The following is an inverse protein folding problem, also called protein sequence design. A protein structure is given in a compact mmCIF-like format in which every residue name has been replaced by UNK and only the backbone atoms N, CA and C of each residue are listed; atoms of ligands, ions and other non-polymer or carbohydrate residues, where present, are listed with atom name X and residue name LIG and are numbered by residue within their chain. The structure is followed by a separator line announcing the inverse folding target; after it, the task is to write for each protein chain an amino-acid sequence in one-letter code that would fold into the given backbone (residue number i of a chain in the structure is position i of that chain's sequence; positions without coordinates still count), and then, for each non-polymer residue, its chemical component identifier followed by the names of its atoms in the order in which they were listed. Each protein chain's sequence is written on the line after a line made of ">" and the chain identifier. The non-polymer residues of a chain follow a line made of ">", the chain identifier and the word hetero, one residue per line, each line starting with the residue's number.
data_IF_117368707197
#
_entry.id   IF_117368707197
#
_cell.length_a   1.000
_cell.length_b   1.000
_cell.length_c   1.000
_cell.angle_alpha   90.00
_cell.angle_beta   90.00
_cell.angle_gamma   90.00
#
_symmetry.space_group_name_H-M   'P 1'
#
loop_
_entity.id
_entity.type
_entity.pdbx_description
1 polymer ?
#
# COMPACT_ATOMS: atom_id res chain seq x y z
N UNK A 1 2.98 -6.02 -19.12
CA UNK A 1 2.34 -6.57 -18.22
C UNK A 1 2.72 -7.14 -16.99
N UNK A 2 2.93 -8.41 -17.09
CA UNK A 2 3.83 -9.16 -15.73
C UNK A 2 4.88 -8.45 -15.25
N UNK A 3 5.45 -8.07 -16.05
CA UNK A 3 7.14 -7.38 -15.56
C UNK A 3 6.77 -5.84 -14.46
N UNK A 4 5.63 -5.12 -15.00
CA UNK A 4 5.24 -4.06 -14.20
C UNK A 4 3.64 -4.79 -12.75
N UNK A 5 3.17 -6.29 -13.07
CA UNK A 5 2.54 -6.44 -11.85
C UNK A 5 3.95 -7.01 -10.60
N UNK A 6 4.96 -7.44 -11.31
CA UNK A 6 5.73 -7.94 -10.70
C UNK A 6 6.55 -6.77 -10.05
N UNK A 7 6.77 -5.65 -10.59
CA UNK A 7 7.38 -4.57 -9.83
C UNK A 7 6.36 -3.85 -8.57
N UNK A 8 5.28 -3.66 -8.58
CA UNK A 8 4.23 -3.19 -8.01
C UNK A 8 4.13 -4.57 -6.85
N UNK A 9 3.81 -5.32 -7.27
CA UNK A 9 4.40 -6.64 -5.85
C UNK A 9 5.66 -6.52 -5.64
N UNK A 10 6.52 -6.21 -6.17
CA UNK A 10 8.05 -6.46 -5.30
C UNK A 10 8.53 -5.29 -4.65
N UNK A 11 7.68 -4.00 -4.29
CA UNK A 11 7.69 -2.71 -4.39
C UNK A 11 6.46 -2.47 -3.49
N UNK A 12 5.50 -1.57 -3.80
CA UNK A 12 4.56 -1.03 -2.86
C UNK A 12 3.74 -2.69 -1.72
N UNK A 13 3.64 -3.53 -2.33
CA UNK A 13 3.18 -4.92 -1.27
C UNK A 13 4.58 -4.71 -0.40
N UNK A 14 5.83 -5.14 -0.55
CA UNK A 14 7.13 -5.14 0.01
C UNK A 14 7.00 -3.75 1.37
N UNK A 15 7.01 -2.91 0.71
CA UNK A 15 6.82 -1.40 1.59
C UNK A 15 5.82 -1.31 2.33
N UNK A 16 4.39 -1.46 2.35
CA UNK A 16 3.23 -1.76 2.90
C UNK A 16 3.49 -3.22 4.22
N UNK A 17 4.29 -3.84 3.94
CA UNK A 17 4.12 -5.15 4.49
C UNK A 17 5.42 -4.76 5.81
N UNK A 18 6.74 -3.64 4.92
CA UNK A 18 7.79 -3.37 6.18
C UNK A 18 7.19 -2.30 6.99
N UNK A 19 6.29 -1.22 6.62
CA UNK A 19 6.01 -0.71 7.40
C UNK A 19 5.08 -1.09 8.74
N UNK A 20 3.96 -2.17 8.67
CA UNK A 20 3.19 -2.57 9.32
C UNK A 20 3.77 -3.34 10.18
N UNK A 21 4.61 -4.19 9.84
CA UNK A 21 5.46 -5.27 10.73
C UNK A 21 6.59 -4.71 11.11
N UNK A 22 7.58 -4.33 10.34
CA UNK A 22 9.05 -3.90 10.92
C UNK A 22 9.40 -2.53 11.11
N UNK A 23 8.14 -1.67 11.11
CA UNK A 23 8.62 -0.50 12.21
C UNK A 23 8.01 -0.43 13.36
N UNK A 24 8.93 -0.10 14.71
CA UNK A 24 8.33 -0.86 16.12
C UNK A 24 7.24 -0.08 16.13
N UNK A 25 7.24 1.46 16.26
CA UNK A 25 6.14 2.04 16.36
C UNK A 25 4.45 1.50 15.86
N UNK A 26 4.71 1.40 14.60
CA UNK A 26 3.49 0.97 13.53
C UNK A 26 3.28 -0.19 14.26
N UNK A 27 3.55 -1.07 14.69
CA UNK A 27 4.02 -2.48 15.07
C UNK A 27 3.10 -2.30 16.19
N UNK A 28 3.58 -1.43 17.32
CA UNK A 28 3.12 -1.80 18.78
C UNK A 28 2.03 -0.70 19.03
N UNK A 29 1.57 0.12 18.56
CA UNK A 29 0.32 1.42 18.06
C UNK A 29 -0.90 0.87 17.62
N UNK A 30 -0.57 0.18 16.39
CA UNK A 30 -1.44 -0.11 15.53
C UNK A 30 -1.84 -1.35 15.01
N UNK A 31 -0.64 -2.11 14.54
CA UNK A 31 -0.73 -3.19 13.33
C UNK A 31 -1.07 -4.40 14.87
N UNK A 32 -0.27 -4.81 15.82
CA UNK A 32 -0.97 -5.68 16.71
C UNK A 32 -2.51 -5.90 16.90
N UNK A 33 -3.21 -4.77 17.34
CA UNK A 33 -4.62 -4.31 17.47
C UNK A 33 -5.05 -4.68 16.18
N UNK A 34 -4.80 -3.94 15.42
CA UNK A 34 -5.64 -4.14 13.85
C UNK A 34 -5.60 -5.42 13.72
N UNK A 35 -4.52 -6.12 13.61
CA UNK A 35 -4.64 -7.60 12.80
C UNK A 35 -5.28 -8.84 13.78
N UNK A 36 -5.14 -8.46 15.25
CA UNK A 36 -5.60 -9.31 16.36
C UNK A 36 -7.08 -9.03 16.60
N UNK A 37 -7.63 -7.98 16.29
CA UNK A 37 -9.27 -7.51 16.38
C UNK A 37 -10.47 -8.80 16.03
N UNK A 38 -9.68 -9.51 15.07
CA UNK A 38 -11.07 -10.60 14.78
C UNK A 38 -11.14 -11.80 15.83
N UNK A 39 -9.35 -11.98 16.45
CA UNK A 39 -9.53 -13.33 17.34
C UNK A 39 -9.72 -13.31 18.98
N UNK A 40 -10.27 -13.77 19.67
CA UNK A 40 -10.35 -13.69 20.98
C UNK A 40 -8.61 -14.16 21.92
N UNK A 41 -8.53 -13.67 22.82
CA UNK A 41 -7.42 -13.90 23.52
C UNK A 41 -7.30 -15.44 24.32
N UNK A 42 -6.42 -16.19 23.99
CA UNK A 42 -4.48 -15.36 23.94
C UNK A 42 -4.34 -15.37 22.15
N UNK A 43 -5.28 -16.17 21.42
CA UNK A 43 -5.18 -16.26 19.72
C UNK A 43 -4.67 -15.38 19.43
N UNK A 44 -5.28 -13.87 19.39
CA UNK A 44 -4.88 -12.63 18.85
C UNK A 44 -3.76 -12.16 19.14
N UNK A 45 -2.78 -12.35 20.05
CA UNK A 45 -1.36 -12.19 19.92
C UNK A 45 -0.20 -13.30 19.30
N UNK A 46 -0.79 -14.26 20.04
CA UNK A 46 0.10 -15.04 19.13
C UNK A 46 -0.37 -15.34 17.86
N UNK A 47 -1.26 -15.12 16.97
CA UNK A 47 -0.73 -14.97 15.76
C UNK A 47 -0.85 -13.64 14.96
N UNK A 48 -0.96 -12.48 15.83
CA UNK A 48 -0.14 -11.32 15.64
C UNK A 48 1.72 -11.51 16.21
N UNK A 49 2.53 -11.97 16.75
CA UNK A 49 3.12 -12.26 16.52
C UNK A 49 4.07 -12.97 15.73
N UNK A 50 3.11 -14.69 15.80
CA UNK A 50 3.33 -15.09 13.96
C UNK A 50 3.94 -14.55 13.06
N UNK A 51 2.50 -13.61 12.68
CA UNK A 51 2.41 -12.88 11.06
C UNK A 51 3.57 -11.84 11.02
N UNK A 52 3.85 -11.38 12.45
CA UNK A 52 5.03 -10.03 12.54
C UNK A 52 6.34 -11.04 12.24
N UNK A 53 7.01 -12.15 12.56
CA UNK A 53 8.04 -13.04 12.63
C UNK A 53 8.08 -13.23 11.07
N UNK A 54 6.80 -13.95 10.85
CA UNK A 54 6.94 -14.24 8.62
C UNK A 54 7.42 -13.24 8.17
N UNK A 55 7.12 -12.49 8.33
CA UNK A 55 7.05 -10.93 7.57
C UNK A 55 8.78 -10.78 7.79
N UNK A 56 8.89 -10.28 9.00
CA UNK A 56 10.54 -9.83 9.14
C UNK A 56 11.51 -10.90 8.75
N UNK A 57 10.99 -12.19 8.63
CA UNK A 57 11.85 -13.46 8.08
C UNK A 57 11.71 -13.53 6.16
N UNK A 58 11.07 -13.00 5.85
CA UNK A 58 10.57 -12.31 4.17
C UNK A 58 11.51 -11.59 4.04
N UNK A 59 11.13 -9.93 5.13
CA UNK A 59 12.01 -9.02 4.79
C UNK A 59 13.87 -9.23 4.18
N UNK A 60 14.28 -9.88 5.86
CA UNK A 60 15.52 -10.26 5.59
C UNK A 60 15.84 -11.29 4.51
N UNK A 61 15.08 -12.38 3.91
CA UNK A 61 15.04 -12.97 2.64
C UNK A 61 15.49 -12.23 1.23
N UNK A 62 14.45 -11.33 1.64
CA UNK A 62 14.60 -10.27 -0.06
C UNK A 62 15.59 -9.00 0.12
N UNK A 63 16.40 -9.16 1.02
CA UNK A 63 17.64 -7.89 1.71
C UNK A 63 17.09 -6.72 2.55
N UNK A 64 15.83 -6.37 2.77
CA UNK A 64 15.10 -5.39 3.51
C UNK A 64 14.90 -5.50 4.83
N UNK A 65 15.50 -6.19 5.22
CA UNK A 65 15.68 -6.67 6.65
C UNK A 65 16.41 -5.84 7.34
N UNK A 66 17.41 -5.08 6.81
CA UNK A 66 18.18 -4.31 7.55
C UNK A 66 17.53 -2.66 6.91
N UNK A 67 16.98 -2.59 6.26
CA UNK A 67 16.77 -1.26 5.24
C UNK A 67 16.28 -0.02 6.46
N UNK A 68 16.97 1.31 6.43
CA UNK A 68 16.03 1.95 6.79
C UNK A 68 14.98 2.59 6.46
N UNK A 69 13.63 3.16 7.25
CA UNK A 69 12.61 3.55 6.73
C UNK A 69 12.94 4.50 5.46
N UNK A 70 13.98 5.28 5.28
CA UNK A 70 13.91 6.03 4.22
C UNK A 70 14.60 5.95 3.09
N UNK A 71 15.18 4.18 3.32
CA UNK A 71 15.47 3.47 2.43
C UNK A 71 14.32 2.74 1.75
N UNK A 72 12.91 2.75 2.00
CA UNK A 72 12.11 2.29 1.80
C UNK A 72 11.18 3.24 1.20
N UNK A 73 11.18 4.52 1.86
CA UNK A 73 10.28 5.65 1.20
C UNK A 73 10.65 5.92 -0.04
N UNK A 74 12.45 5.73 -0.25
CA UNK A 74 13.04 6.18 -1.36
C UNK A 74 12.90 4.60 -2.72
N UNK A 75 12.79 3.61 -2.29
CA UNK A 75 12.39 2.32 -3.16
C UNK A 75 11.16 2.76 -3.64
N UNK A 76 10.05 3.21 -2.66
CA UNK A 76 8.21 3.47 -3.34
C UNK A 76 8.27 4.64 -4.05
N UNK A 77 9.36 6.15 -3.58
CA UNK A 77 9.29 7.18 -4.43
C UNK A 77 10.22 6.34 -6.10
N UNK A 78 10.52 5.61 -6.24
CA UNK A 78 11.30 5.27 -7.71
C UNK A 78 10.05 4.23 -8.22
N UNK A 79 9.22 3.53 -7.58
CA UNK A 79 8.39 2.63 -8.16
C UNK A 79 7.33 3.85 -8.60
N UNK A 80 6.61 4.82 -7.73
CA UNK A 80 5.53 5.65 -8.13
C UNK A 80 6.08 6.61 -8.99
N UNK A 81 7.41 6.84 -9.12
CA UNK A 81 7.74 7.82 -10.35
C UNK A 81 7.70 6.90 -12.36
N UNK A 82 8.22 5.31 -11.60
CA UNK A 82 8.19 4.77 -12.62
C UNK A 82 6.53 4.56 -13.13
N UNK A 83 6.11 4.02 -12.21
CA UNK A 83 4.19 4.03 -12.80
C UNK A 83 3.46 5.26 -13.16
N UNK A 84 3.64 6.25 -12.52
CA UNK A 84 3.42 7.60 -13.00
C UNK A 84 3.95 7.88 -14.49
N UNK A 85 5.42 8.09 -14.85
CA UNK A 85 5.95 7.91 -16.21
C UNK A 85 5.16 6.87 -17.06
N UNK A 86 4.98 5.52 -16.93
CA UNK A 86 3.69 4.40 -17.58
C UNK A 86 3.01 4.78 -17.92
N UNK A 87 2.03 5.34 -16.81
CA UNK A 87 0.60 5.67 -16.77
C UNK A 87 0.77 7.66 -17.86
N UNK A 88 1.53 8.32 -17.58
CA UNK A 88 1.73 9.43 -18.37
C UNK A 88 0.06 9.96 -18.45
N UNK A 89 -0.16 10.34 -19.40
CA UNK A 89 -1.47 11.48 -19.29
C UNK A 89 -2.81 10.05 -19.90
N UNK A 90 -2.43 9.02 -19.56
CA UNK A 90 -3.57 8.23 -19.95
C UNK A 90 -4.54 7.74 -19.03
N UNK A 91 -5.73 6.95 -19.05
CA UNK A 91 -6.43 6.64 -17.75
C UNK A 91 -6.69 5.40 -17.02
N UNK A 92 -5.78 4.86 -17.79
CA UNK A 92 -5.14 3.33 -17.84
C UNK A 92 -3.85 2.98 -18.54
N UNK A 93 -3.10 2.16 -17.54
CA UNK A 93 -1.55 1.83 -18.12
C UNK A 93 -1.61 1.45 -19.40
N UNK A 94 -2.14 0.68 -19.63
CA UNK A 94 -1.68 0.22 -21.18
C UNK A 94 -2.72 0.51 -22.35
N UNK A 95 -4.03 0.81 -21.90
CA UNK A 95 -5.33 0.71 -23.19
C UNK A 95 -5.99 1.78 -22.67
N UNK A 96 -7.01 1.53 -23.43
CA UNK A 96 -8.59 2.56 -22.66
C UNK A 96 -9.20 2.04 -22.04
N UNK A 97 -9.11 0.94 -21.79
CA UNK A 97 -10.10 -0.32 -21.00
C UNK A 97 -9.22 -0.78 -20.07
N UNK A 98 -9.59 -0.70 -18.66
CA UNK A 98 -9.37 -1.11 -17.29
C UNK A 98 -8.46 -2.65 -17.53
N UNK A 99 -7.08 -2.69 -16.85
CA UNK A 99 -6.52 -4.07 -17.07
C UNK A 99 -6.04 -5.18 -15.60
N UNK A 100 -5.83 -5.73 -15.39
CA UNK A 100 -5.38 -6.49 -14.19
C UNK A 100 -4.28 -5.50 -13.83
N UNK A 101 -3.24 -5.13 -14.00
CA UNK A 101 -2.37 -4.32 -13.65
C UNK A 101 -3.09 -2.89 -12.56
N UNK A 102 -3.76 -1.94 -13.54
CA UNK A 102 -4.59 -0.68 -12.96
C UNK A 102 -5.45 -1.20 -11.66
N UNK A 103 -6.27 -2.52 -11.57
CA UNK A 103 -6.93 -2.74 -10.53
C UNK A 103 -5.87 -3.21 -8.95
N UNK A 104 -4.87 -3.78 -9.43
CA UNK A 104 -3.77 -3.94 -8.65
C UNK A 104 -3.16 -2.56 -8.57
N UNK A 105 -2.39 -1.76 -9.16
CA UNK A 105 -1.97 -0.21 -8.70
C UNK A 105 -2.80 0.10 -7.82
N UNK A 106 -4.14 0.32 -8.03
CA UNK A 106 -5.21 0.86 -7.20
C UNK A 106 -5.29 0.58 -6.19
N UNK A 107 -5.45 -0.92 -5.76
CA UNK A 107 -5.50 -1.31 -4.88
C UNK A 107 -4.21 -1.27 -4.00
N UNK A 108 -3.12 -1.12 -4.17
CA UNK A 108 -1.64 -0.42 -3.37
C UNK A 108 -1.81 0.58 -3.33
N UNK A 109 -2.20 1.61 -4.46
CA UNK A 109 -1.90 2.87 -4.23
C UNK A 109 -3.01 3.74 -2.92
N UNK A 110 -4.71 2.70 -3.02
CA UNK A 110 -5.18 2.89 -2.59
C UNK A 110 -5.44 2.59 -0.98
N UNK A 111 -4.69 1.44 -0.65
CA UNK A 111 -4.35 1.02 0.67
C UNK A 111 -3.44 1.60 1.36
N UNK A 112 -2.50 2.22 0.30
CA UNK A 112 -1.22 3.51 1.15
C UNK A 112 -1.59 5.06 1.86
N UNK A 113 -2.48 5.51 0.45
CA UNK A 113 -3.58 6.46 1.09
C UNK A 113 -4.68 6.55 1.80
N UNK A 114 -5.04 5.50 2.54
CA UNK A 114 -6.45 5.34 3.40
C UNK A 114 -5.76 4.64 4.54
N UNK A 115 -4.67 3.74 4.71
CA UNK A 115 -4.39 2.97 5.56
C UNK A 115 -3.88 3.89 6.75
N UNK A 116 -4.35 3.78 8.09
CA UNK A 116 -3.66 4.57 8.86
C UNK A 116 -2.63 3.98 9.16
N UNK A 117 -1.28 5.32 9.89
CA UNK A 117 -0.14 4.28 10.27
C UNK A 117 0.22 5.69 11.57
N UNK A 118 1.71 4.97 11.96
CA UNK A 118 2.20 6.21 13.07
C UNK A 118 2.62 7.49 12.04
N UNK A 119 2.75 7.34 10.89
CA UNK A 119 3.52 8.67 10.30
C UNK A 119 2.60 8.42 8.83
N UNK A 120 2.69 9.85 8.27
CA UNK A 120 2.07 9.80 6.77
C UNK A 120 3.06 10.01 5.84
N UNK A 121 4.71 9.63 5.91
CA UNK A 121 5.05 10.09 5.19
C UNK A 121 4.95 8.95 3.96
N UNK A 122 5.30 7.67 3.96
CA UNK A 122 4.48 6.62 2.73
C UNK A 122 3.63 7.34 2.36
N UNK A 123 2.41 7.92 2.35
CA UNK A 123 0.92 8.09 1.78
C UNK A 123 1.67 9.69 1.12
N UNK A 124 3.00 10.48 1.40
CA UNK A 124 3.06 11.88 1.37
C UNK A 124 4.09 11.55 0.05
N UNK A 125 5.02 10.27 -0.19
CA UNK A 125 5.44 9.95 -1.62
C UNK A 125 4.50 9.61 -2.86
N UNK A 126 3.35 8.98 -2.07
CA UNK A 126 2.25 8.58 -3.57
C UNK A 126 1.94 10.05 -4.00
N UNK A 127 1.22 11.27 -3.04
CA UNK A 127 0.82 12.38 -3.15
C UNK A 127 1.38 13.18 -4.09
N UNK A 128 2.85 13.05 -3.88
CA UNK A 128 3.80 13.67 -4.61
C UNK A 128 3.32 13.56 -6.40
N UNK A 129 2.80 12.42 -7.20
CA UNK A 129 2.23 12.21 -7.76
C UNK A 129 0.82 12.18 -8.68
N UNK A 130 0.78 13.32 -8.96
CA UNK A 130 -0.41 13.97 -9.23
C UNK A 130 -1.65 12.85 -10.45
N UNK A 131 -0.61 12.70 -10.89
CA UNK A 131 -1.44 11.76 -12.28
C UNK A 131 -1.95 10.45 -11.85
N UNK A 132 -0.81 9.60 -10.52
CA UNK A 132 -1.47 8.70 -9.69
C UNK A 132 -2.88 8.71 -9.15
N UNK A 133 -2.72 9.81 -8.66
CA UNK A 133 -3.89 10.44 -7.74
C UNK A 133 -5.27 10.77 -8.62
N UNK A 134 -4.97 10.88 -9.77
CA UNK A 134 -6.16 10.98 -10.56
C UNK A 134 -6.36 9.95 -11.10
N UNK A 135 -5.55 9.00 -11.44
CA UNK A 135 -6.20 7.67 -11.67
C UNK A 135 -6.92 6.51 -10.83
N UNK A 136 -6.44 6.94 -9.02
CA UNK A 136 -6.99 6.15 -8.18
C UNK A 136 -8.36 6.98 -7.82
N UNK A 137 -8.60 8.29 -8.09
CA UNK A 137 -9.98 8.78 -8.03
C UNK A 137 -10.96 8.42 -9.29
N UNK A 138 -10.21 7.99 -10.23
CA UNK A 138 -11.40 7.97 -11.59
C UNK A 138 -11.53 6.24 -11.05
N UNK A 139 -11.09 5.75 -10.77
CA UNK A 139 -11.64 4.27 -10.70
C UNK A 139 -12.27 4.21 -9.44
N UNK A 140 -11.83 4.91 -8.07
CA UNK A 140 -12.89 5.42 -7.66
C UNK A 140 -14.00 5.14 -7.61
N UNK A 141 -14.29 6.64 -8.45
CA UNK A 141 -15.53 7.25 -9.38
C UNK A 141 -16.55 5.98 -9.98
N UNK A 142 -15.36 5.08 -10.64
CA UNK A 142 -16.02 4.80 -11.68
C UNK A 142 -16.77 3.22 -11.14
N UNK A 143 -16.17 2.80 -10.17
CA UNK A 143 -16.30 1.62 -9.67
C UNK A 143 -16.92 1.40 -8.57
N UNK A 144 -16.88 2.25 -7.21
CA UNK A 144 -17.07 2.19 -5.95
C UNK A 144 -17.92 3.59 -5.49
N UNK A 145 -18.19 4.33 -6.35
CA UNK A 145 -18.88 5.80 -5.86
C UNK A 145 -20.51 4.92 -5.62
N UNK A 146 -21.17 4.59 -6.81
CA UNK A 146 -22.38 3.78 -6.38
C UNK A 146 -22.39 2.77 -5.08
N UNK A 147 -21.71 2.82 -4.27
CA UNK A 147 -22.09 1.97 -2.66
C UNK A 147 -21.56 2.27 -1.95
N UNK A 148 -21.02 3.86 -1.84
CA UNK A 148 -20.87 4.63 -0.77
C UNK A 148 -21.90 6.07 -0.76
N UNK A 149 -22.74 6.14 -0.46
CA UNK A 149 -23.89 6.84 -0.26
C UNK A 149 -24.22 6.55 0.92
N UNK A 150 -23.23 5.55 1.92
CA UNK A 150 -23.45 5.64 3.08
C UNK A 150 -22.62 5.93 4.36
N UNK A 151 -20.94 6.22 3.84
CA UNK A 151 -19.72 5.64 5.03
C UNK A 151 -18.60 7.13 4.64
N UNK A 152 -18.21 7.77 3.42
CA UNK A 152 -16.69 7.87 3.04
C UNK A 152 -16.56 10.11 2.61
N UNK A 153 -17.61 10.08 3.19
CA UNK A 153 -17.75 11.99 2.76
C UNK A 153 -16.28 12.34 3.34
N UNK A 154 -15.44 11.93 4.35
CA UNK A 154 -14.65 12.67 5.71
C UNK A 154 -13.16 12.65 4.86
N UNK A 155 -12.37 11.66 3.58
CA UNK A 155 -11.16 11.04 3.90
C UNK A 155 -10.07 11.43 2.72
N UNK A 156 -10.78 12.56 1.97
CA UNK A 156 -9.91 12.68 0.66
C UNK A 156 -9.81 14.20 0.41
N UNK A 157 -9.81 15.42 1.15
CA UNK A 157 -9.86 16.60 1.39
C UNK A 157 -8.31 16.99 2.32
#
# INVERSE_FOLDING_TARGET
>A
MKAYMELVNNMLLTAELYLQWCDEATVGEITHARYGSPYPWPLNHILAYQKQWEVKRKMKAIGWGNKTLDQVLEDVDQCCQALSQRLGTQPYFFNKQPTELDALVFGHLYTILTTQLTNDELSEKVKNYSNLLAFCRRIEQHYFEDRDKGSLSIRLS
#
